data_IF_173619904617
#
_entry.id   IF_173619904617
#
_cell.length_a   1.000
_cell.length_b   1.000
_cell.length_c   1.000
_cell.angle_alpha   90.00
_cell.angle_beta   90.00
_cell.angle_gamma   90.00
#
_symmetry.space_group_name_H-M   'P 1'
#
loop_
_entity.id
_entity.type
_entity.pdbx_description
1 polymer ?
#
# COMPACT_ATOMS: atom_id res chain seq x y z
N UNK A 1 -17.15 57.70 -42.23
CA UNK A 1 -16.57 58.09 -40.87
C UNK A 1 -17.40 57.36 -39.63
N UNK A 2 -16.31 55.91 -39.52
CA UNK A 2 -15.10 55.37 -38.53
C UNK A 2 -15.53 56.29 -36.71
N UNK A 3 -15.72 55.19 -36.04
CA UNK A 3 -15.67 54.14 -35.75
C UNK A 3 -16.11 53.14 -35.21
N UNK A 4 -16.56 51.71 -35.59
CA UNK A 4 -16.70 50.81 -34.19
C UNK A 4 -15.45 50.10 -34.02
N UNK A 5 -14.57 50.81 -33.17
CA UNK A 5 -13.53 50.23 -33.05
C UNK A 5 -13.05 50.28 -31.36
N UNK A 6 -12.54 49.27 -30.22
CA UNK A 6 -12.23 49.29 -29.30
C UNK A 6 -13.24 48.53 -27.92
N UNK A 7 -13.78 47.53 -27.60
CA UNK A 7 -12.51 46.93 -26.35
C UNK A 7 -13.16 45.55 -25.94
N UNK A 8 -12.23 44.52 -26.89
CA UNK A 8 -12.71 43.25 -26.87
C UNK A 8 -11.04 43.16 -25.82
N UNK A 9 -10.68 43.25 -24.87
CA UNK A 9 -9.46 43.04 -24.41
C UNK A 9 -9.79 43.13 -22.80
N UNK A 10 -10.56 41.55 -22.49
CA UNK A 10 -10.61 41.54 -20.85
C UNK A 10 -10.56 40.30 -20.69
N UNK A 11 -11.00 39.35 -21.48
CA UNK A 11 -11.25 37.78 -20.56
C UNK A 11 -10.13 36.92 -21.45
N UNK A 12 -9.55 37.18 -21.13
CA UNK A 12 -7.78 36.03 -21.53
C UNK A 12 -7.02 35.41 -20.25
N UNK A 13 -7.63 35.92 -18.81
CA UNK A 13 -6.96 35.48 -17.73
C UNK A 13 -7.73 34.65 -16.76
N UNK A 14 -8.52 33.61 -17.38
CA UNK A 14 -9.08 32.71 -16.43
C UNK A 14 -9.70 31.27 -16.43
N UNK A 15 -8.73 31.13 -17.89
CA UNK A 15 -9.05 29.37 -18.09
C UNK A 15 -7.61 28.74 -18.47
N UNK A 16 -6.40 28.77 -17.56
CA UNK A 16 -5.63 28.13 -17.11
C UNK A 16 -6.13 26.64 -16.82
N UNK A 17 -6.99 25.41 -17.83
CA UNK A 17 -6.54 24.54 -17.60
C UNK A 17 -6.04 23.78 -16.78
N UNK A 18 -6.73 23.39 -15.57
CA UNK A 18 -5.97 22.34 -14.88
C UNK A 18 -5.83 20.81 -15.54
N UNK A 19 -6.09 20.98 -16.65
CA UNK A 19 -4.89 20.01 -17.20
C UNK A 19 -3.85 19.81 -17.72
N UNK A 20 -3.12 20.82 -17.67
CA UNK A 20 -1.91 21.38 -18.13
C UNK A 20 -0.47 20.79 -17.93
N UNK A 21 -1.17 21.47 -15.79
CA UNK A 21 -0.12 21.81 -14.95
C UNK A 21 0.30 20.13 -14.08
N UNK A 22 -0.45 19.30 -15.43
CA UNK A 22 0.04 17.30 -15.01
C UNK A 22 0.88 16.90 -15.83
N UNK A 23 1.50 17.43 -17.11
CA UNK A 23 2.23 17.30 -18.06
C UNK A 23 3.38 16.83 -18.17
N UNK A 24 4.08 17.78 -16.91
CA UNK A 24 5.62 17.93 -16.76
C UNK A 24 6.07 17.44 -14.84
N UNK A 25 5.55 16.18 -14.83
CA UNK A 25 6.42 15.78 -13.61
C UNK A 25 7.87 16.38 -13.62
N UNK A 26 8.34 17.20 -13.27
CA UNK A 26 9.68 17.85 -12.95
C UNK A 26 10.54 16.51 -12.12
N UNK A 27 11.04 15.92 -12.99
CA UNK A 27 12.04 14.46 -11.68
C UNK A 27 12.72 15.01 -11.00
N UNK A 28 13.68 16.56 -11.44
CA UNK A 28 14.22 16.69 -9.57
C UNK A 28 13.37 16.92 -8.62
N UNK A 29 11.76 17.14 -8.56
CA UNK A 29 11.20 17.11 -7.91
C UNK A 29 11.42 15.78 -6.92
N UNK A 30 11.59 14.59 -7.44
CA UNK A 30 11.90 13.23 -6.94
C UNK A 30 12.47 12.89 -5.67
N UNK A 31 13.93 13.99 -5.55
CA UNK A 31 14.74 13.76 -4.64
C UNK A 31 14.26 14.26 -3.57
N UNK A 32 13.46 15.56 -3.88
CA UNK A 32 12.78 16.39 -2.25
C UNK A 32 10.90 16.03 -1.91
N UNK A 33 11.20 14.50 -2.65
CA UNK A 33 9.72 13.77 -2.25
C UNK A 33 10.18 12.90 -1.36
N UNK A 34 11.57 11.78 -2.12
CA UNK A 34 12.21 11.34 -1.47
C UNK A 34 13.03 12.11 0.10
N UNK A 35 13.42 13.16 0.16
CA UNK A 35 14.04 12.93 1.49
C UNK A 35 12.55 13.34 2.53
N UNK A 36 11.36 13.97 1.98
CA UNK A 36 10.37 14.18 2.96
C UNK A 36 9.96 12.79 3.48
N UNK A 37 9.59 11.93 2.40
CA UNK A 37 9.28 10.63 2.75
C UNK A 37 9.90 10.50 3.63
N UNK A 38 11.64 9.91 3.59
CA UNK A 38 12.66 9.37 5.05
C UNK A 38 12.35 9.65 6.23
N UNK A 39 12.23 11.34 5.87
CA UNK A 39 11.71 12.23 7.12
C UNK A 39 10.55 11.72 7.80
N UNK A 40 9.79 11.10 7.57
CA UNK A 40 8.55 10.60 7.77
C UNK A 40 8.96 9.19 8.55
N UNK A 41 9.49 8.47 7.88
CA UNK A 41 10.03 7.14 8.40
C UNK A 41 11.12 7.36 9.50
N UNK A 42 11.95 8.26 9.54
CA UNK A 42 12.91 8.65 10.55
C UNK A 42 11.53 9.50 11.97
N UNK A 43 10.93 10.16 11.66
CA UNK A 43 9.78 10.50 12.52
C UNK A 43 8.87 9.50 13.55
N UNK A 44 8.14 8.38 12.67
CA UNK A 44 7.78 7.30 13.03
C UNK A 44 8.28 6.55 13.58
N UNK A 45 9.84 6.30 13.16
CA UNK A 45 10.34 4.74 14.17
C UNK A 45 10.84 5.88 15.51
N UNK A 46 10.77 7.28 16.04
CA UNK A 46 11.37 8.19 16.75
C UNK A 46 9.72 7.70 17.80
N UNK A 47 8.52 7.99 17.39
CA UNK A 47 7.52 7.46 17.78
C UNK A 47 7.61 6.07 17.93
N UNK A 48 8.10 5.10 18.08
CA UNK A 48 7.76 3.56 17.99
C UNK A 48 8.86 3.71 19.37
N UNK A 49 10.36 4.38 19.29
CA UNK A 49 10.41 4.16 20.89
C UNK A 49 10.56 4.72 21.73
N UNK A 50 9.66 6.29 22.04
CA UNK A 50 8.71 6.80 23.02
C UNK A 50 7.94 6.00 23.80
N UNK A 51 7.66 4.40 22.83
CA UNK A 51 6.79 3.68 24.05
C UNK A 51 7.57 3.38 25.32
N UNK A 52 8.83 3.05 25.01
CA UNK A 52 9.66 2.51 25.83
C UNK A 52 9.60 3.64 27.04
N UNK A 53 9.58 4.86 26.94
CA UNK A 53 9.46 5.38 27.98
C UNK A 53 8.06 5.62 29.00
N UNK A 54 7.10 5.78 28.32
CA UNK A 54 5.87 5.29 29.02
C UNK A 54 5.73 4.11 29.78
N UNK A 55 5.70 2.77 29.36
CA UNK A 55 6.27 2.06 29.76
C UNK A 55 6.89 1.73 31.09
N UNK A 56 7.66 3.12 31.26
CA UNK A 56 8.30 2.49 32.73
C UNK A 56 7.48 2.66 33.51
N UNK A 57 5.90 3.45 33.74
CA UNK A 57 5.13 3.80 34.44
C UNK A 57 4.28 2.09 34.88
N UNK A 58 3.96 2.13 35.94
CA UNK A 58 3.56 0.82 36.50
C UNK A 58 2.06 0.74 36.87
N UNK A 59 1.49 -0.74 36.18
CA UNK A 59 -0.16 -0.36 35.92
C UNK A 59 -0.98 0.20 37.32
N UNK A 60 -0.40 -0.11 38.50
CA UNK A 60 -0.85 0.75 39.52
C UNK A 60 -0.47 1.92 39.68
N UNK A 61 0.50 2.89 39.61
CA UNK A 61 0.64 4.24 39.32
C UNK A 61 -0.62 4.66 38.48
N UNK A 62 -0.66 3.98 36.97
CA UNK A 62 -1.31 4.83 35.84
C UNK A 62 -2.97 4.81 36.61
N UNK A 63 -3.48 3.74 37.07
CA UNK A 63 -4.73 3.91 37.63
C UNK A 63 -5.25 4.69 38.96
N UNK A 64 -4.13 4.70 39.14
CA UNK A 64 -4.40 6.35 40.48
C UNK A 64 -4.73 7.74 39.89
N UNK A 65 -4.33 7.62 38.93
CA UNK A 65 -4.95 9.12 37.60
C UNK A 65 -5.80 8.66 36.82
N UNK A 66 -5.69 7.59 36.25
CA UNK A 66 -6.29 7.50 35.02
C UNK A 66 -8.28 7.93 35.36
N UNK A 67 -8.43 8.26 36.52
CA UNK A 67 -9.93 8.49 36.39
C UNK A 67 -9.83 10.64 36.88
N UNK A 68 -8.70 10.74 36.59
CA UNK A 68 -8.40 12.04 35.93
C UNK A 68 -8.90 12.62 34.94
N UNK A 69 -8.58 11.59 33.65
CA UNK A 69 -8.62 11.59 32.34
C UNK A 69 -10.47 11.97 32.25
N UNK A 70 -10.72 13.05 31.85
CA UNK A 70 -12.30 13.14 31.21
C UNK A 70 -12.47 11.97 29.71
N UNK A 71 -13.46 11.35 29.41
CA UNK A 71 -13.98 10.82 28.54
C UNK A 71 -13.36 11.35 27.29
N UNK A 72 -13.31 13.13 27.15
CA UNK A 72 -13.15 13.93 26.14
C UNK A 72 -11.60 14.14 25.81
N UNK A 73 -11.01 13.60 26.64
CA UNK A 73 -8.97 14.09 26.43
C UNK A 73 -9.18 12.87 25.67
N UNK A 74 -9.29 11.66 25.42
CA UNK A 74 -8.74 10.85 24.58
C UNK A 74 -9.83 10.91 23.04
N UNK A 75 -11.26 11.33 23.42
CA UNK A 75 -11.98 11.87 22.41
C UNK A 75 -10.98 12.69 21.29
N UNK A 76 -10.20 13.64 21.74
CA UNK A 76 -9.90 15.01 21.08
C UNK A 76 -8.49 14.32 20.91
N UNK A 77 -7.42 13.21 21.49
CA UNK A 77 -6.43 12.76 20.86
C UNK A 77 -6.76 11.60 20.18
N UNK A 78 -7.35 11.25 20.09
CA UNK A 78 -7.85 10.11 18.86
C UNK A 78 -8.32 10.80 18.08
N UNK A 79 -9.12 12.12 18.07
CA UNK A 79 -9.55 12.83 16.94
C UNK A 79 -8.38 13.58 15.91
N UNK A 80 -7.27 13.82 17.38
CA UNK A 80 -5.86 14.19 16.61
C UNK A 80 -4.83 13.25 15.74
N UNK A 81 -5.46 11.75 16.46
CA UNK A 81 -4.60 10.59 15.80
C UNK A 81 -5.60 10.44 14.95
N UNK A 82 -6.60 10.36 14.60
CA UNK A 82 -7.23 9.90 13.28
C UNK A 82 -7.67 11.28 12.37
N UNK A 83 -7.05 12.60 12.50
CA UNK A 83 -6.93 13.82 12.18
C UNK A 83 -5.30 13.61 11.26
N UNK A 84 -4.29 13.13 11.77
CA UNK A 84 -3.33 12.25 11.48
C UNK A 84 -3.20 11.35 9.97
N UNK A 85 -4.19 10.74 10.58
CA UNK A 85 -4.73 8.90 9.76
C UNK A 85 -5.85 9.74 8.96
N UNK A 86 -6.40 10.42 8.72
CA UNK A 86 -7.51 10.71 7.90
C UNK A 86 -6.53 11.97 6.57
N UNK A 87 -6.06 12.73 7.53
CA UNK A 87 -5.20 14.19 6.91
C UNK A 87 -3.96 13.39 5.69
N UNK A 88 -3.38 12.45 6.05
CA UNK A 88 -2.69 11.61 5.49
C UNK A 88 -3.16 10.05 4.65
N UNK A 89 -4.29 9.76 4.71
CA UNK A 89 -4.19 8.81 4.28
C UNK A 89 -3.75 7.84 3.08
N UNK A 90 -2.84 7.57 3.31
CA UNK A 90 -1.69 6.59 2.23
C UNK A 90 -2.56 5.69 1.79
N UNK A 91 -3.13 4.77 3.05
CA UNK A 91 -3.47 3.39 2.67
C UNK A 91 -4.79 2.65 3.27
N UNK A 92 -5.96 3.60 3.73
CA UNK A 92 -7.30 3.09 4.41
C UNK A 92 -8.31 3.97 3.40
N UNK A 93 -9.23 2.82 2.94
CA UNK A 93 -10.69 3.51 2.12
C UNK A 93 -11.57 3.30 3.58
N UNK A 94 -12.41 4.40 3.71
CA UNK A 94 -13.88 4.54 4.31
C UNK A 94 -14.36 3.17 4.97
N UNK A 95 -14.82 2.18 3.73
CA UNK A 95 -15.43 0.65 3.85
C UNK A 95 -14.48 0.00 4.87
N UNK A 96 -13.17 -0.12 4.74
CA UNK A 96 -12.65 -0.91 5.47
C UNK A 96 -11.75 -0.67 7.12
N UNK A 97 -12.45 0.73 7.44
CA UNK A 97 -12.51 0.76 8.86
C UNK A 97 -13.59 0.52 9.97
N UNK A 98 -12.60 -0.67 10.88
CA UNK A 98 -13.70 -1.19 11.95
C UNK A 98 -14.33 -0.30 12.11
N UNK A 99 -16.07 -0.37 12.70
CA UNK A 99 -16.37 0.29 12.92
C UNK A 99 -16.25 0.18 14.94
N UNK A 100 -16.82 1.40 15.47
CA UNK A 100 -16.40 1.88 16.92
C UNK A 100 -17.51 1.99 17.84
N UNK A 101 -17.92 0.55 18.06
CA UNK A 101 -19.34 0.16 19.13
C UNK A 101 -20.37 0.97 18.17
N UNK A 102 -20.41 0.23 16.07
CA UNK A 102 -21.73 0.18 15.39
C UNK A 102 -21.28 1.79 14.97
N UNK A 103 -20.56 3.30 15.49
CA UNK A 103 -21.14 3.93 15.61
C UNK A 103 -19.90 4.65 14.49
N UNK A 104 -20.42 5.75 13.32
CA UNK A 104 -19.05 6.15 12.99
C UNK A 104 -17.83 7.25 13.65
N UNK A 105 -16.41 7.16 13.63
CA UNK A 105 -15.42 7.54 14.31
C UNK A 105 -15.96 9.02 14.20
N UNK A 106 -16.83 9.73 13.39
CA UNK A 106 -17.07 11.46 13.12
C UNK A 106 -17.85 11.51 14.69
N UNK A 107 -18.35 10.51 15.10
CA UNK A 107 -19.73 11.00 16.52
C UNK A 107 -18.50 11.03 17.27
N UNK A 108 -17.10 10.34 17.36
CA UNK A 108 -16.25 10.52 18.52
C UNK A 108 -15.76 11.99 18.79
N UNK A 109 -16.10 12.99 17.64
CA UNK A 109 -15.31 14.36 17.87
C UNK A 109 -16.77 15.34 18.19
N UNK A 110 -15.94 16.04 19.14
CA UNK A 110 -17.10 17.26 20.15
C UNK A 110 -17.11 18.32 19.32
N UNK A 111 -15.88 18.70 18.51
CA UNK A 111 -15.40 20.09 17.47
C UNK A 111 -16.00 19.96 16.19
N UNK A 112 -16.89 21.12 15.76
CA UNK A 112 -17.30 21.21 14.81
C UNK A 112 -16.69 22.02 13.73
N UNK A 113 -15.44 22.42 14.10
CA UNK A 113 -14.31 22.98 13.05
C UNK A 113 -13.44 21.65 12.90
N UNK A 114 -13.20 20.64 13.74
CA UNK A 114 -12.38 19.75 13.61
C UNK A 114 -13.48 18.47 12.45
N UNK A 115 -14.36 18.61 12.56
CA UNK A 115 -15.32 17.40 11.77
C UNK A 115 -15.20 18.34 9.94
N UNK A 116 -15.39 19.85 10.15
CA UNK A 116 -15.33 19.82 9.24
C UNK A 116 -13.87 20.15 8.44
N UNK A 117 -12.90 20.25 8.73
CA UNK A 117 -11.23 19.87 8.81
C UNK A 117 -11.16 18.67 8.05
N UNK A 118 -11.87 17.30 8.12
CA UNK A 118 -11.88 16.20 8.01
C UNK A 118 -12.52 15.83 7.02
N UNK A 119 -13.94 16.53 6.76
CA UNK A 119 -14.87 16.79 5.62
C UNK A 119 -13.78 17.09 3.98
N UNK A 120 -13.67 18.65 4.50
CA UNK A 120 -12.86 19.01 3.65
C UNK A 120 -11.41 17.65 3.40
N UNK A 121 -10.47 17.43 3.98
CA UNK A 121 -9.57 16.56 3.86
C UNK A 121 -10.49 15.13 3.00
N UNK A 122 -11.52 14.59 3.19
CA UNK A 122 -11.40 13.09 2.55
C UNK A 122 -12.26 13.95 1.22
N UNK A 123 -12.44 15.03 0.69
CA UNK A 123 -12.96 15.23 -0.54
C UNK A 123 -11.33 15.88 -1.69
N UNK A 124 -10.45 16.22 -0.53
CA UNK A 124 -8.69 16.21 -0.99
C UNK A 124 -8.47 15.03 -1.50
N UNK A 125 -7.61 14.90 -2.77
CA UNK A 125 -6.95 13.95 -3.19
C UNK A 125 -5.93 13.10 -2.51
N UNK A 126 -6.26 11.49 -2.06
CA UNK A 126 -5.38 11.15 -1.03
C UNK A 126 -3.90 10.96 -1.83
N UNK A 127 -3.04 10.65 -0.78
CA UNK A 127 -1.31 10.12 -1.08
C UNK A 127 -1.43 9.34 -1.94
N UNK A 128 -2.23 7.76 -2.08
CA UNK A 128 -2.42 6.92 -2.58
C UNK A 128 -3.01 6.69 -3.86
N UNK A 129 -4.12 8.17 -4.24
CA UNK A 129 -4.33 8.12 -5.34
C UNK A 129 -3.83 9.24 -6.62
N UNK A 130 -2.99 10.21 -5.53
CA UNK A 130 -1.75 10.80 -6.58
C UNK A 130 -0.47 9.81 -6.78
N UNK A 131 -0.16 9.13 -6.11
CA UNK A 131 0.94 7.78 -6.05
C UNK A 131 0.47 7.22 -7.35
N UNK A 132 -0.42 6.68 -7.55
CA UNK A 132 -1.86 5.83 -8.43
C UNK A 132 -1.36 6.70 -10.11
N UNK A 133 -1.82 7.51 -9.93
CA UNK A 133 -1.96 8.89 -11.12
C UNK A 133 -0.22 8.91 -11.76
N UNK A 134 0.62 9.15 -10.31
CA UNK A 134 1.90 8.94 -10.68
C UNK A 134 2.70 7.09 -11.53
N UNK A 135 2.33 6.61 -10.83
CA UNK A 135 2.52 4.78 -11.51
C UNK A 135 2.07 5.04 -12.68
N UNK A 136 0.66 5.49 -13.22
CA UNK A 136 0.05 5.15 -14.20
C UNK A 136 0.68 5.74 -15.29
N UNK A 137 1.94 6.61 -15.01
CA UNK A 137 2.70 7.38 -15.96
C UNK A 137 3.78 6.89 -15.89
N UNK A 138 3.87 5.71 -15.79
CA UNK A 138 5.58 5.16 -15.55
C UNK A 138 6.00 4.89 -17.15
N UNK A 139 7.27 5.20 -17.88
CA UNK A 139 7.70 5.36 -18.94
C UNK A 139 7.41 3.67 -19.09
N UNK A 140 7.17 2.98 -20.50
CA UNK A 140 7.59 1.68 -21.02
C UNK A 140 6.12 0.99 -20.82
N UNK A 141 5.01 1.68 -20.09
CA UNK A 141 3.75 0.79 -20.11
C UNK A 141 3.37 1.09 -21.14
N UNK A 142 3.10 2.03 -22.18
CA UNK A 142 2.96 1.93 -23.41
C UNK A 142 3.66 1.73 -24.66
N UNK A 143 3.05 1.48 -25.89
CA UNK A 143 3.24 1.02 -27.06
C UNK A 143 5.22 0.49 -27.26
N UNK A 144 5.64 1.52 -27.16
CA UNK A 144 7.17 2.18 -27.30
C UNK A 144 7.73 0.60 -26.99
N UNK A 145 7.92 0.18 -25.75
CA UNK A 145 8.48 -0.57 -24.78
C UNK A 145 7.76 -1.81 -24.58
N UNK A 146 6.35 -2.18 -24.73
CA UNK A 146 5.61 -3.05 -24.30
C UNK A 146 6.09 -3.90 -22.68
N UNK A 147 6.35 -3.28 -21.76
CA UNK A 147 6.41 -3.87 -20.57
C UNK A 147 5.46 -5.64 -20.44
N UNK A 148 4.15 -5.10 -19.90
CA UNK A 148 3.38 -6.11 -19.81
C UNK A 148 3.35 -7.18 -20.70
N UNK A 149 2.92 -6.91 -21.67
CA UNK A 149 2.98 -8.48 -23.05
C UNK A 149 4.69 -9.17 -22.62
N UNK A 150 5.53 -8.32 -22.80
CA UNK A 150 7.26 -8.88 -22.36
C UNK A 150 7.14 -9.59 -20.96
N UNK A 151 6.51 -9.45 -19.82
CA UNK A 151 6.50 -10.00 -18.76
C UNK A 151 5.50 -11.01 -18.73
N UNK A 152 4.42 -10.43 -19.00
CA UNK A 152 3.45 -11.98 -19.33
C UNK A 152 4.31 -13.34 -19.48
N UNK A 153 4.57 -12.67 -20.71
CA UNK A 153 5.27 -13.76 -21.81
C UNK A 153 6.47 -14.81 -20.98
N UNK A 154 7.35 -13.35 -20.66
CA UNK A 154 8.39 -13.87 -19.89
C UNK A 154 8.21 -14.78 -18.48
N UNK A 155 7.45 -14.29 -17.46
CA UNK A 155 6.88 -15.31 -16.42
C UNK A 155 5.98 -16.74 -16.80
N UNK A 156 5.29 -16.69 -18.09
CA UNK A 156 4.63 -17.42 -18.42
C UNK A 156 5.64 -18.94 -18.29
N UNK A 157 6.49 -18.41 -19.82
CA UNK A 157 7.75 -19.55 -19.98
C UNK A 157 8.63 -19.95 -18.85
N UNK A 158 8.80 -18.61 -17.85
CA UNK A 158 9.58 -19.64 -16.45
C UNK A 158 8.93 -19.87 -15.29
N UNK A 159 7.21 -19.67 -15.53
CA UNK A 159 6.35 -21.18 -14.83
C UNK A 159 6.62 -22.41 -15.54
N UNK A 160 6.44 -22.32 -16.74
CA UNK A 160 6.50 -23.26 -17.26
C UNK A 160 8.17 -24.25 -17.68
N UNK A 161 9.40 -23.28 -17.19
CA UNK A 161 10.26 -24.52 -17.36
C UNK A 161 11.00 -24.25 -16.54
N UNK A 162 10.51 -23.79 -15.51
CA UNK A 162 11.10 -23.84 -14.04
C UNK A 162 10.19 -24.70 -12.53
N UNK A 163 9.26 -24.77 -12.98
CA UNK A 163 8.35 -25.97 -12.26
C UNK A 163 6.75 -26.67 -13.25
N UNK A 164 6.48 -26.36 -14.15
CA UNK A 164 5.98 -27.24 -15.01
C UNK A 164 6.78 -28.66 -15.25
N UNK A 165 7.86 -28.03 -15.94
CA UNK A 165 8.33 -29.18 -16.83
C UNK A 165 9.24 -30.38 -15.91
N UNK A 166 9.95 -29.67 -14.81
CA UNK A 166 10.51 -30.75 -13.52
C UNK A 166 9.32 -31.29 -12.85
N UNK A 167 8.27 -30.74 -12.34
CA UNK A 167 6.85 -31.95 -12.13
C UNK A 167 6.72 -32.71 -13.03
N UNK A 168 6.55 -32.56 -14.08
CA UNK A 168 6.53 -33.76 -15.42
C UNK A 168 7.62 -35.07 -15.54
N UNK A 169 8.99 -33.87 -15.34
CA UNK A 169 10.08 -34.81 -15.95
C UNK A 169 10.69 -34.99 -14.77
N UNK A 170 11.78 -35.56 -13.89
CA UNK A 170 12.56 -35.48 -12.56
C UNK A 170 13.52 -35.42 -12.91
N UNK A 171 14.23 -36.37 -13.96
CA UNK A 171 15.96 -36.20 -15.19
C UNK A 171 15.55 -36.70 -16.20
N UNK A 172 16.51 -35.57 -16.92
CA UNK A 172 17.30 -36.71 -18.40
C UNK A 172 17.91 -37.83 -17.91
N UNK A 173 17.96 -39.13 -18.06
CA UNK A 173 18.28 -40.51 -18.00
C UNK A 173 19.22 -40.02 -19.52
N UNK A 174 20.64 -40.54 -19.50
CA UNK A 174 21.05 -40.43 -20.35
C UNK A 174 21.49 -42.34 -20.57
N UNK A 175 20.70 -43.32 -21.56
CA UNK A 175 20.40 -44.35 -21.50
C UNK A 175 21.76 -44.35 -22.62
N UNK A 176 22.84 -44.74 -21.60
CA UNK A 176 23.94 -45.29 -22.52
C UNK A 176 23.30 -46.56 -23.23
N UNK A 177 23.36 -47.18 -24.25
CA UNK A 177 22.80 -48.06 -25.28
C UNK A 177 24.16 -48.10 -26.19
N UNK A 178 24.64 -49.14 -26.22
CA UNK A 178 26.28 -49.68 -26.95
C UNK A 178 26.75 -48.75 -28.59
N UNK A 179 25.17 -48.15 -29.10
CA UNK A 179 25.64 -47.25 -30.25
C UNK A 179 25.12 -46.04 -30.66
N UNK A 180 24.52 -45.70 -29.71
CA UNK A 180 23.77 -44.35 -28.92
C UNK A 180 23.33 -43.86 -27.79
N UNK A 181 23.86 -42.57 -26.82
CA UNK A 181 23.00 -42.27 -25.61
C UNK A 181 22.40 -41.47 -26.12
N UNK A 182 21.01 -42.12 -25.64
CA UNK A 182 19.47 -41.23 -26.09
C UNK A 182 19.10 -40.85 -24.82
N UNK A 183 18.70 -39.03 -24.79
CA UNK A 183 18.35 -39.01 -23.64
C UNK A 183 16.55 -38.77 -23.42
N UNK A 184 16.24 -39.80 -22.30
CA UNK A 184 14.66 -40.17 -22.34
C UNK A 184 14.31 -39.40 -21.14
N UNK A 185 12.91 -38.49 -21.75
CA UNK A 185 12.53 -38.04 -20.06
C UNK A 185 12.10 -39.20 -19.14
N UNK A 186 12.64 -39.37 -17.71
CA UNK A 186 12.52 -40.05 -16.55
C UNK A 186 11.18 -39.76 -15.75
N UNK A 187 9.96 -40.25 -16.13
CA UNK A 187 8.96 -39.70 -14.97
C UNK A 187 9.68 -39.99 -13.57
N UNK A 188 8.78 -38.85 -12.66
CA UNK A 188 9.07 -38.81 -11.21
C UNK A 188 8.25 -40.27 -10.43
N UNK A 189 9.04 -41.30 -10.50
CA UNK A 189 8.72 -42.54 -9.56
C UNK A 189 7.88 -42.40 -8.08
N UNK A 190 8.28 -41.16 -7.80
CA UNK A 190 7.38 -40.48 -6.28
C UNK A 190 6.76 -40.00 -6.68
N UNK A 191 5.64 -40.38 -6.69
CA UNK A 191 3.83 -39.74 -6.37
C UNK A 191 3.77 -39.02 -5.33
N UNK A 192 4.30 -38.86 -4.70
CA UNK A 192 4.31 -37.98 -3.39
C UNK A 192 5.13 -35.95 -3.54
N UNK A 193 6.02 -36.55 -4.07
CA UNK A 193 7.06 -35.68 -4.86
C UNK A 193 6.85 -35.04 -6.24
N UNK A 194 6.24 -35.58 -6.70
CA UNK A 194 5.54 -35.42 -8.18
C UNK A 194 4.02 -34.40 -7.94
N UNK A 195 3.66 -34.69 -6.81
CA UNK A 195 1.91 -34.14 -6.45
C UNK A 195 2.69 -32.76 -5.51
N UNK A 196 3.63 -32.37 -4.83
CA UNK A 196 4.00 -31.30 -4.62
C UNK A 196 4.99 -30.60 -5.25
N UNK A 197 5.11 -30.88 -6.51
CA UNK A 197 5.70 -29.96 -7.09
C UNK A 197 4.53 -29.29 -8.05
N UNK A 198 3.84 -30.11 -8.38
CA UNK A 198 2.22 -29.87 -9.11
C UNK A 198 1.71 -28.77 -8.44
N UNK A 199 1.66 -29.36 -7.33
CA UNK A 199 0.33 -28.15 -6.19
C UNK A 199 0.84 -26.54 -6.19
N UNK A 200 2.39 -27.05 -6.06
CA UNK A 200 3.25 -25.35 -6.39
C UNK A 200 3.00 -24.62 -7.33
N UNK A 201 3.55 -25.59 -8.82
CA UNK A 201 2.67 -24.97 -10.04
C UNK A 201 1.83 -24.43 -10.19
N UNK A 202 0.71 -25.65 -9.67
CA UNK A 202 -0.79 -24.90 -9.52
C UNK A 202 -0.89 -23.72 -8.81
N UNK A 203 -0.51 -23.42 -7.43
CA UNK A 203 -0.40 -22.30 -6.61
C UNK A 203 -0.07 -20.60 -7.38
N UNK A 204 0.90 -21.14 -8.29
CA UNK A 204 1.63 -20.08 -8.56
C UNK A 204 1.20 -19.97 -10.02
N UNK A 205 0.47 -20.47 -10.90
CA UNK A 205 0.10 -20.26 -11.59
C UNK A 205 -1.63 -19.46 -11.54
N UNK A 206 -1.94 -19.53 -10.11
CA UNK A 206 -3.19 -19.23 -9.98
C UNK A 206 -2.55 -18.02 -9.55
N UNK A 207 -2.10 -17.40 -8.65
CA UNK A 207 -1.60 -16.00 -8.16
C UNK A 207 -0.82 -15.32 -9.68
N UNK A 208 -0.58 -16.35 -10.85
CA UNK A 208 -0.25 -15.25 -12.27
C UNK A 208 -1.45 -15.03 -12.97
N UNK A 209 -2.63 -15.36 -13.14
CA UNK A 209 -3.24 -15.55 -13.52
C UNK A 209 -4.26 -14.50 -13.16
N UNK A 210 -4.14 -14.26 -11.69
CA UNK A 210 -5.27 -13.37 -11.26
C UNK A 210 -4.78 -12.02 -11.44
N UNK A 211 -3.62 -11.99 -12.31
CA UNK A 211 -2.70 -10.52 -12.27
C UNK A 211 -2.48 -10.32 -13.61
N UNK A 212 -3.08 -11.04 -14.69
CA UNK A 212 -2.85 -11.33 -16.24
C UNK A 212 -4.11 -10.60 -16.73
N UNK A 213 -5.60 -10.99 -16.83
CA UNK A 213 -6.30 -10.65 -17.04
C UNK A 213 -7.45 -8.87 -15.86
N UNK A 214 -7.82 -7.81 -17.06
CA UNK A 214 -7.71 -6.74 -15.69
C UNK A 214 -9.48 -6.91 -15.32
N UNK A 215 -10.28 -8.04 -15.76
CA UNK A 215 -11.35 -8.19 -14.99
C UNK A 215 -11.23 -8.79 -13.49
N UNK A 216 -10.10 -10.30 -13.86
CA UNK A 216 -9.44 -11.05 -12.75
C UNK A 216 -9.14 -10.01 -11.63
N UNK A 217 -8.41 -9.07 -11.95
CA UNK A 217 -7.69 -7.64 -10.90
C UNK A 217 -8.75 -6.54 -10.93
N UNK A 218 -9.72 -6.73 -11.23
CA UNK A 218 -10.46 -5.63 -11.24
C UNK A 218 -11.46 -6.54 -9.94
N UNK A 219 -11.74 -7.51 -10.06
CA UNK A 219 -12.58 -8.85 -8.56
C UNK A 219 -11.86 -8.28 -7.73
N UNK A 220 -10.44 -8.68 -7.46
CA UNK A 220 -9.40 -8.13 -6.25
C UNK A 220 -9.69 -6.94 -5.80
N UNK A 221 -9.79 -5.54 -6.48
CA UNK A 221 -10.03 -4.26 -6.72
C UNK A 221 -11.16 -4.42 -5.56
N UNK A 222 -12.59 -4.61 -6.03
CA UNK A 222 -13.64 -4.56 -4.96
C UNK A 222 -14.08 -5.48 -3.96
N UNK A 223 -13.13 -6.28 -3.89
CA UNK A 223 -13.15 -7.09 -2.75
C UNK A 223 -11.71 -6.40 -1.96
N UNK A 224 -11.14 -5.91 -2.00
CA UNK A 224 -10.65 -4.71 -1.26
C UNK A 224 -8.84 -5.19 -0.48
N UNK A 225 -8.66 -6.61 -1.50
CA UNK A 225 -7.34 -7.09 -1.73
C UNK A 225 -6.46 -6.42 -2.11
N UNK A 226 -6.77 -5.70 -3.29
CA UNK A 226 -5.84 -4.67 -3.87
C UNK A 226 -6.48 -3.30 -3.87
N UNK A 227 -5.42 -2.37 -3.84
CA UNK A 227 -5.71 -0.91 -3.62
C UNK A 227 -5.38 -0.12 -5.11
N UNK A 228 -4.22 -0.44 -5.81
CA UNK A 228 -3.75 0.27 -6.84
C UNK A 228 -4.44 -0.42 -8.10
N UNK A 229 -4.56 0.70 -8.85
CA UNK A 229 -5.16 0.33 -10.20
C UNK A 229 -4.59 -0.47 -10.87
N UNK A 230 -4.80 -1.26 -11.76
CA UNK A 230 -4.64 -2.31 -12.88
C UNK A 230 -2.67 -1.42 -13.43
N UNK A 231 -2.98 -0.49 -14.28
CA UNK A 231 -1.82 0.44 -14.74
C UNK A 231 -1.17 0.65 -13.49
N UNK A 232 -1.32 1.40 -12.31
CA UNK A 232 -0.67 1.66 -11.44
C UNK A 232 0.35 0.25 -11.15
N UNK A 233 -0.41 -0.58 -10.78
CA UNK A 233 0.47 -1.77 -10.80
C UNK A 233 1.39 -2.41 -11.36
N UNK A 234 1.22 -2.01 -12.87
CA UNK A 234 1.76 -2.13 -13.69
C UNK A 234 3.19 -1.34 -14.09
N UNK A 235 2.89 -0.52 -13.27
CA UNK A 235 4.31 0.88 -13.03
C UNK A 235 4.64 0.63 -12.05
N UNK A 236 4.26 -0.09 -11.08
CA UNK A 236 5.02 -0.17 -9.57
C UNK A 236 6.27 -1.14 -10.13
N UNK A 237 5.39 -2.34 -10.93
CA UNK A 237 5.94 -3.94 -10.80
C UNK A 237 7.48 -3.12 -12.21
N UNK A 238 7.38 -2.30 -13.07
CA UNK A 238 8.23 -1.81 -13.92
C UNK A 238 9.81 -1.62 -13.42
N UNK A 239 9.23 -0.35 -11.81
CA UNK A 239 10.20 0.43 -11.27
C UNK A 239 11.00 -0.53 -10.51
N UNK A 240 10.06 -1.53 -9.78
CA UNK A 240 10.72 -2.89 -9.23
C UNK A 240 11.79 -3.58 -9.74
N UNK A 241 11.33 -3.76 -10.76
CA UNK A 241 11.66 -5.13 -11.89
C UNK A 241 13.13 -4.07 -12.56
N UNK A 242 13.52 -3.01 -12.76
CA UNK A 242 14.30 -1.87 -13.67
C UNK A 242 14.96 -1.02 -12.74
N UNK A 243 14.79 -1.37 -11.22
CA UNK A 243 15.19 -0.31 -10.10
C UNK A 243 16.76 -0.22 -10.46
N UNK A 244 17.99 -0.81 -10.91
CA UNK A 244 18.86 -0.20 -11.17
C UNK A 244 19.35 0.65 -12.72
N UNK A 245 17.93 0.59 -13.17
CA UNK A 245 18.44 1.73 -14.31
C UNK A 245 18.04 3.20 -13.08
N UNK A 246 18.84 4.19 -13.93
CA UNK A 246 19.17 5.65 -13.58
C UNK A 246 18.28 6.18 -13.27
N UNK A 247 17.01 6.08 -14.09
CA UNK A 247 15.79 6.96 -14.29
C UNK A 247 15.04 6.39 -12.86
N UNK A 248 15.33 4.91 -12.80
CA UNK A 248 13.92 4.26 -11.60
C UNK A 248 14.57 4.02 -10.34
N UNK A 249 15.82 4.29 -10.44
CA UNK A 249 16.38 4.54 -8.91
C UNK A 249 15.46 5.33 -7.45
N UNK A 250 15.23 6.39 -8.39
CA UNK A 250 14.41 7.52 -7.61
C UNK A 250 13.51 6.72 -7.11
N UNK A 251 12.28 7.24 -7.84
CA UNK A 251 11.00 6.24 -7.83
C UNK A 251 11.11 5.15 -7.04
N UNK A 252 12.04 3.90 -7.20
CA UNK A 252 11.83 2.76 -6.41
C UNK A 252 12.36 3.11 -5.07
N UNK A 253 13.23 3.79 -4.84
CA UNK A 253 13.35 4.96 -3.44
C UNK A 253 11.96 5.17 -2.83
N UNK A 254 11.12 5.87 -3.45
CA UNK A 254 9.86 6.80 -3.31
C UNK A 254 8.78 5.61 -2.95
N UNK A 255 8.86 4.22 -3.74
CA UNK A 255 8.30 3.13 -3.36
C UNK A 255 8.59 2.31 -1.79
N UNK A 256 9.74 2.12 -1.86
CA UNK A 256 10.20 1.52 -0.23
C UNK A 256 9.70 2.36 0.35
N UNK A 257 9.64 3.44 0.72
CA UNK A 257 9.87 4.71 1.66
C UNK A 257 8.41 4.77 2.29
N UNK A 258 7.29 4.34 0.88
CA UNK A 258 6.01 4.35 1.35
C UNK A 258 5.15 2.77 1.69
N UNK A 259 6.29 1.86 1.76
CA UNK A 259 5.79 0.74 2.18
C UNK A 259 6.87 0.39 3.81
N UNK A 260 7.87 1.09 4.08
CA UNK A 260 8.08 1.65 5.45
C UNK A 260 7.32 2.41 5.81
N UNK A 261 6.82 3.13 6.20
CA UNK A 261 5.54 4.33 6.33
C UNK A 261 4.30 3.31 6.61
N UNK A 262 4.18 2.29 5.76
CA UNK A 262 2.75 1.31 6.25
C UNK A 262 3.42 0.86 7.50
N UNK A 263 4.42 -0.59 7.27
CA UNK A 263 5.33 -1.30 8.34
C UNK A 263 5.57 -0.42 9.47
N UNK A 264 5.72 0.90 9.42
CA UNK A 264 5.74 1.74 10.75
C UNK A 264 4.98 1.85 11.41
N UNK A 265 3.62 2.30 10.61
CA UNK A 265 2.36 3.05 11.17
C UNK A 265 2.14 1.46 12.04
N UNK A 266 2.05 0.27 11.21
CA UNK A 266 1.60 -1.36 12.21
C UNK A 266 1.85 -1.58 13.09
N UNK A 267 3.43 -1.40 12.96
CA UNK A 267 4.27 -1.28 14.16
C UNK A 267 3.81 -0.83 15.55
N UNK A 268 3.93 0.91 14.98
CA UNK A 268 3.45 1.73 16.27
C UNK A 268 1.96 1.26 16.78
N UNK A 269 0.99 0.66 15.78
CA UNK A 269 -0.42 0.72 16.48
C UNK A 269 -0.21 -0.89 17.45
N UNK A 270 0.79 -1.85 16.65
CA UNK A 270 1.11 -2.97 17.70
C UNK A 270 1.83 -2.87 19.24
N UNK A 271 2.69 -1.46 19.12
CA UNK A 271 3.15 -1.60 20.19
C UNK A 271 2.30 -0.76 21.23
N UNK A 272 1.82 0.37 20.61
CA UNK A 272 0.01 0.74 21.74
C UNK A 272 -0.57 -0.14 22.04
N UNK A 273 -1.04 -0.90 21.25
CA UNK A 273 -1.57 -2.19 21.70
C UNK A 273 -0.89 -3.11 22.83
N UNK A 274 0.02 -3.09 22.86
CA UNK A 274 0.66 -3.92 23.88
C UNK A 274 1.10 -3.12 25.03
N UNK A 275 0.93 -1.87 25.17
CA UNK A 275 1.26 -1.25 26.17
C UNK A 275 -0.13 -1.11 26.43
N UNK A 276 -1.17 -0.96 25.98
CA UNK A 276 -2.51 -0.77 26.83
C UNK A 276 -2.66 -2.04 27.17
N UNK A 277 -2.88 -3.52 26.54
CA UNK A 277 -2.79 -4.60 27.52
C UNK A 277 -2.08 -4.65 28.41
N UNK A 278 -1.01 -4.12 28.90
CA UNK A 278 -0.35 -4.46 29.83
C UNK A 278 -0.90 -3.03 30.91
N UNK A 279 -1.35 -1.71 30.94
CA UNK A 279 -1.33 -0.68 31.37
C UNK A 279 -3.34 -1.23 32.04
N UNK A 280 -3.91 -1.97 31.44
CA UNK A 280 -5.52 -2.12 31.39
C UNK A 280 -6.00 -3.50 31.27
N UNK A 281 -5.04 -4.36 30.91
CA UNK A 281 -5.58 -5.47 30.71
C UNK A 281 -7.30 -5.79 29.89
N UNK A 282 -8.34 -6.47 29.77
CA UNK A 282 -9.52 -6.12 29.28
C UNK A 282 -10.48 -5.21 29.79
N UNK A 283 -10.03 -4.40 31.00
CA UNK A 283 -10.84 -3.28 31.15
C UNK A 283 -11.00 -2.45 29.95
N UNK A 284 -12.58 -1.75 30.21
CA UNK A 284 -12.89 -0.88 29.02
C UNK A 284 -12.21 0.78 28.67
N UNK A 285 -11.63 1.29 27.60
CA UNK A 285 -10.75 2.04 27.70
C UNK A 285 -11.98 3.27 28.68
N UNK A 286 -11.59 4.35 28.71
CA UNK A 286 -12.13 5.42 29.29
C UNK A 286 -12.40 6.51 28.11
N UNK A 287 -12.30 6.31 26.28
CA UNK A 287 -13.10 6.84 25.50
C UNK A 287 -14.13 5.80 25.14
N UNK A 288 -14.62 4.71 26.01
CA UNK A 288 -16.12 3.62 25.75
C UNK A 288 -15.53 2.44 24.88
N UNK A 289 -14.43 2.68 24.49
CA UNK A 289 -13.86 1.30 23.59
C UNK A 289 -14.13 -0.06 24.30
N UNK A 290 -13.77 -1.06 23.40
CA UNK A 290 -13.76 -2.29 23.96
C UNK A 290 -12.06 -2.02 24.47
N UNK A 291 -11.58 -1.20 24.33
CA UNK A 291 -10.00 -0.78 24.80
C UNK A 291 -9.20 -2.14 23.97
N UNK A 292 -8.51 -2.74 24.51
CA UNK A 292 -7.59 -4.22 23.78
C UNK A 292 -8.43 -4.85 22.34
N UNK A 293 -9.56 -5.30 22.18
CA UNK A 293 -10.02 -5.57 21.42
C UNK A 293 -10.36 -4.58 20.13
N UNK A 294 -10.60 -3.79 20.22
CA UNK A 294 -10.81 -2.39 19.17
C UNK A 294 -9.32 -2.54 18.60
N UNK A 295 -8.51 -2.10 19.41
CA UNK A 295 -6.81 -1.79 18.81
C UNK A 295 -6.32 -3.11 18.04
N UNK A 296 -6.79 -4.61 18.89
CA UNK A 296 -6.81 -5.37 18.17
C UNK A 296 -6.93 -5.56 16.55
N UNK A 297 -8.15 -5.20 16.42
CA UNK A 297 -8.87 -5.22 15.06
C UNK A 297 -7.91 -4.43 14.43
N UNK A 298 -7.41 -3.51 14.85
CA UNK A 298 -6.97 -2.06 13.96
C UNK A 298 -5.67 -2.53 13.41
N UNK A 299 -5.04 -3.31 13.58
CA UNK A 299 -3.32 -4.60 13.26
C UNK A 299 -3.95 -5.51 11.79
#
# INVERSE_FOLDING_TARGET
TEDCFENENNDKRTDITYGEYLQNFDESKTLLMTRRLNRIVVILKLLGDQFMIIETMTPHDFMEFRYRFEPELFSNLSANILKYVILKQTFVVEGNRVEYDQKNYKEALSDMSDIKRIEKSLQESSLLQLVEKWLERTPGLKQDFNFWEKYLTAVRNWIEESLHKPALVSKLRVITSLLVATVQPYEEKDQTKKRRKMTVYEKQMDAFDSIVTVDAYNECLIRGDRRLSYLAFQGALMIFLYHDEPRFHQPFQVLNLLMDIDSLMTKWRHNHLLMVHRMIGKKMGTGMSSGYQYLRATI
#
